data_IF_436742144163
#
_entry.id   IF_436742144163
#
_cell.length_a   1.000
_cell.length_b   1.000
_cell.length_c   1.000
_cell.angle_alpha   90.00
_cell.angle_beta   90.00
_cell.angle_gamma   90.00
#
_symmetry.space_group_name_H-M   'P 1'
#
loop_
_entity.id
_entity.type
_entity.pdbx_description
1 polymer ?
#
# COMPACT_ATOMS: atom_id res chain seq x y z
N UNK A 1 2.55 -26.33 -21.43
CA UNK A 1 3.22 -25.00 -20.94
C UNK A 1 2.95 -25.64 -19.19
N UNK A 2 3.52 -25.18 -18.87
CA UNK A 2 3.48 -25.80 -17.20
C UNK A 2 3.11 -24.09 -16.46
N UNK A 3 1.82 -23.76 -16.03
CA UNK A 3 0.98 -23.25 -15.04
C UNK A 3 1.95 -22.91 -14.31
N UNK A 4 2.58 -21.56 -14.56
CA UNK A 4 3.09 -21.31 -12.93
C UNK A 4 2.08 -20.12 -12.44
N UNK A 5 1.47 -20.60 -11.05
CA UNK A 5 0.52 -19.51 -10.49
C UNK A 5 1.44 -18.17 -10.07
N UNK A 6 0.57 -17.39 -10.11
CA UNK A 6 0.92 -16.36 -9.33
C UNK A 6 1.46 -16.20 -7.74
N UNK A 7 2.89 -15.93 -7.62
CA UNK A 7 3.16 -15.59 -6.20
C UNK A 7 1.94 -14.66 -5.13
N UNK A 8 1.42 -15.40 -5.06
CA UNK A 8 0.12 -14.13 -3.94
C UNK A 8 1.26 -13.04 -2.81
N UNK A 9 1.26 -12.04 -2.58
CA UNK A 9 1.69 -11.74 -1.16
C UNK A 9 1.99 -12.47 -0.40
N UNK A 10 2.63 -12.08 0.92
CA UNK A 10 2.48 -12.67 1.90
C UNK A 10 1.51 -12.03 2.53
N UNK A 11 0.94 -12.68 3.32
CA UNK A 11 -0.75 -12.62 4.14
C UNK A 11 -0.07 -11.13 4.87
N UNK A 12 1.40 -10.78 5.38
CA UNK A 12 1.32 -9.60 6.26
C UNK A 12 1.58 -8.51 5.39
N UNK A 13 1.15 -8.54 3.98
CA UNK A 13 1.80 -7.37 3.26
C UNK A 13 0.03 -7.16 2.35
N UNK A 14 -0.43 -7.79 2.97
CA UNK A 14 -2.25 -7.73 2.07
C UNK A 14 -2.72 -6.25 2.89
N UNK A 15 -3.84 -5.82 1.71
CA UNK A 15 -4.40 -4.76 1.92
C UNK A 15 -5.20 -4.52 3.25
N UNK A 16 -4.54 -4.36 4.54
CA UNK A 16 -4.89 -4.52 5.56
C UNK A 16 -5.78 -3.37 6.06
N UNK A 17 -7.26 -3.64 5.90
CA UNK A 17 -8.48 -2.55 6.47
C UNK A 17 -7.95 -1.64 7.79
N UNK A 18 -7.17 -2.15 8.32
CA UNK A 18 -6.76 -0.96 9.45
C UNK A 18 -4.74 -0.77 9.44
N UNK A 19 -4.62 -0.13 10.00
CA UNK A 19 -3.17 0.78 10.34
C UNK A 19 -2.44 -0.46 10.69
N UNK A 20 -1.03 -0.56 10.66
CA UNK A 20 -0.23 -1.75 10.86
C UNK A 20 -0.08 -1.59 12.28
N UNK A 21 0.13 -2.66 13.53
CA UNK A 21 0.17 -2.61 14.75
C UNK A 21 2.00 -2.24 14.95
N UNK A 22 2.33 -1.28 15.64
CA UNK A 22 3.29 -1.02 15.86
C UNK A 22 4.44 -2.33 16.37
N UNK A 23 5.51 -2.55 15.89
CA UNK A 23 6.29 -3.94 16.26
C UNK A 23 6.98 -3.44 18.11
N UNK A 24 7.00 -2.55 18.50
CA UNK A 24 7.34 -2.06 19.87
C UNK A 24 5.87 -2.57 20.86
N UNK A 25 4.74 -2.16 20.62
CA UNK A 25 4.12 -2.29 21.99
C UNK A 25 2.64 -2.66 21.21
N UNK A 26 2.63 -3.82 20.21
CA UNK A 26 1.37 -4.23 19.43
C UNK A 26 0.26 -3.41 19.66
N UNK A 27 -0.15 -2.49 19.51
CA UNK A 27 -1.17 -1.42 19.85
C UNK A 27 -1.81 -0.91 18.54
N UNK A 28 -3.04 -1.60 17.64
CA UNK A 28 -2.94 -1.03 16.16
C UNK A 28 -3.94 0.68 16.53
N UNK A 29 -4.56 1.01 17.57
CA UNK A 29 -5.03 2.39 17.16
C UNK A 29 -4.15 3.40 17.43
N UNK A 30 -3.05 3.67 17.61
CA UNK A 30 -2.32 4.73 17.94
C UNK A 30 -0.89 5.14 16.61
N UNK A 31 -1.14 4.29 15.74
CA UNK A 31 -0.13 3.98 14.63
C UNK A 31 -0.95 5.37 14.02
N UNK A 32 0.36 6.48 13.41
CA UNK A 32 0.29 7.18 12.06
C UNK A 32 0.60 7.30 11.20
N UNK A 33 0.60 6.74 10.14
CA UNK A 33 1.75 6.81 8.87
C UNK A 33 2.26 8.69 8.91
N UNK A 34 3.24 9.02 8.53
CA UNK A 34 3.98 10.08 8.59
C UNK A 34 5.05 10.28 6.98
N UNK A 35 4.89 9.75 6.11
CA UNK A 35 5.54 10.10 4.58
C UNK A 35 6.24 8.80 4.33
N UNK A 36 6.08 8.35 2.89
CA UNK A 36 7.14 7.69 1.98
C UNK A 36 8.58 8.23 2.17
N UNK A 37 9.73 6.92 2.63
CA UNK A 37 10.92 7.21 2.71
C UNK A 37 12.05 6.39 1.42
N UNK A 38 12.86 6.53 1.30
CA UNK A 38 13.99 5.78 0.59
C UNK A 38 15.29 5.55 1.26
N UNK A 39 15.14 4.04 2.02
CA UNK A 39 16.03 3.48 2.79
C UNK A 39 17.51 3.89 2.23
N UNK A 40 18.68 3.65 2.60
CA UNK A 40 20.21 3.87 2.27
C UNK A 40 20.20 2.47 1.14
N UNK A 41 20.13 1.66 0.90
CA UNK A 41 20.19 0.36 0.27
C UNK A 41 19.06 0.61 -1.53
N UNK A 42 18.17 1.59 -1.08
CA UNK A 42 17.26 2.41 -2.27
C UNK A 42 15.73 1.50 -1.86
N UNK A 43 15.49 0.74 -0.93
CA UNK A 43 14.74 0.35 -0.96
C UNK A 43 12.88 1.39 -0.34
N UNK A 44 12.20 1.74 -0.88
CA UNK A 44 11.08 2.08 -0.85
C UNK A 44 10.05 1.79 0.53
N UNK A 45 9.93 2.86 1.05
CA UNK A 45 9.05 2.18 2.77
C UNK A 45 8.08 3.38 2.79
N UNK A 46 7.06 2.91 3.09
CA UNK A 46 6.72 3.36 4.24
C UNK A 46 6.32 3.90 5.83
N UNK A 47 6.63 4.83 6.24
CA UNK A 47 7.33 5.57 7.69
C UNK A 47 5.85 5.76 8.14
N UNK A 48 6.09 4.78 9.52
CA UNK A 48 5.01 4.82 10.35
C UNK A 48 5.46 5.36 11.77
N UNK A 49 4.47 6.14 12.70
CA UNK A 49 5.04 6.56 13.88
C UNK A 49 4.13 5.91 15.15
N UNK A 50 3.77 5.33 15.83
CA UNK A 50 3.24 4.63 17.04
C UNK A 50 2.88 6.20 18.13
N UNK A 51 2.25 6.39 18.52
CA UNK A 51 1.70 7.56 19.53
C UNK A 51 2.19 7.41 21.04
N UNK A 52 1.61 5.56 20.95
CA UNK A 52 1.22 5.15 22.35
C UNK A 52 3.01 4.64 22.85
N UNK A 53 3.85 4.60 22.06
CA UNK A 53 5.67 4.42 22.81
C UNK A 53 6.53 4.92 21.96
N UNK A 54 5.80 6.51 21.10
CA UNK A 54 6.71 7.34 20.25
C UNK A 54 7.79 6.45 19.11
N UNK A 55 7.55 5.56 19.21
CA UNK A 55 8.43 4.75 17.99
C UNK A 55 7.96 4.98 16.72
N UNK A 56 9.39 4.92 15.68
CA UNK A 56 8.68 5.30 14.23
C UNK A 56 9.25 3.86 13.97
N UNK A 57 8.52 3.20 12.38
CA UNK A 57 8.85 1.98 12.12
C UNK A 57 8.20 2.05 10.49
N UNK A 58 9.08 1.41 10.19
CA UNK A 58 9.11 1.66 8.35
C UNK A 58 8.68 0.03 7.73
N UNK A 59 7.50 0.30 6.50
CA UNK A 59 7.28 -1.28 6.10
C UNK A 59 7.68 -0.83 4.70
N UNK A 60 8.15 -1.95 3.95
CA UNK A 60 8.64 -1.52 2.77
C UNK A 60 7.19 -1.50 1.64
N UNK A 61 7.41 -0.55 1.00
CA UNK A 61 6.41 -0.78 -0.62
C UNK A 61 6.79 -1.57 -1.47
N UNK A 62 6.03 -2.57 -2.13
CA UNK A 62 6.45 -3.93 -2.60
C UNK A 62 5.59 -3.96 -3.82
N UNK A 63 5.74 -3.93 -5.34
CA UNK A 63 4.64 -4.24 -5.94
C UNK A 63 4.45 -5.33 -6.20
N UNK A 64 3.48 -5.47 -6.00
CA UNK A 64 2.78 -7.11 -6.41
C UNK A 64 1.87 -7.19 -7.45
N UNK A 65 1.78 -7.74 -8.48
CA UNK A 65 0.56 -7.97 -9.96
C UNK A 65 -0.20 -8.29 -9.30
N UNK A 66 -1.54 -8.21 -9.18
CA UNK A 66 -2.30 -8.30 -8.89
C UNK A 66 -3.34 -8.80 -10.32
N UNK A 67 -3.70 -10.53 -10.36
CA UNK A 67 -4.78 -10.46 -11.36
C UNK A 67 -5.78 -10.38 -11.48
N UNK A 68 -6.32 -10.08 -10.37
CA UNK A 68 -7.83 -9.02 -10.11
C UNK A 68 -7.71 -7.78 -9.25
N UNK A 69 -6.83 -7.25 -9.60
CA UNK A 69 -6.62 -5.73 -9.32
C UNK A 69 -7.59 -4.77 -10.00
N UNK A 70 -8.32 -3.44 -9.16
CA UNK A 70 -8.98 -2.51 -9.95
C UNK A 70 -7.96 -2.38 -11.50
N UNK A 71 -9.12 -1.72 -12.70
CA UNK A 71 -8.53 -1.08 -13.85
C UNK A 71 -7.73 0.21 -13.33
N UNK A 72 -7.02 0.43 -13.77
CA UNK A 72 -6.30 1.40 -14.02
C UNK A 72 -7.60 2.87 -14.20
N UNK A 73 -8.15 3.89 -13.51
CA UNK A 73 -9.18 5.00 -13.64
C UNK A 73 -8.41 5.74 -14.92
N UNK A 74 -6.99 6.12 -15.05
CA UNK A 74 -6.61 7.37 -16.25
C UNK A 74 -6.88 6.47 -17.60
N UNK A 75 -6.21 5.14 -17.58
CA UNK A 75 -5.89 4.72 -18.78
C UNK A 75 -6.94 3.66 -18.99
N UNK A 76 -7.62 2.68 -18.07
CA UNK A 76 -8.11 1.66 -17.94
C UNK A 76 -7.48 0.35 -18.66
N UNK A 77 -6.69 0.55 -18.28
CA UNK A 77 -5.93 -1.09 -18.23
C UNK A 77 -5.86 -2.05 -17.30
N UNK A 78 -6.05 -3.31 -17.12
CA UNK A 78 -6.43 -4.07 -16.25
C UNK A 78 -4.99 -4.40 -15.31
N UNK A 79 -4.32 -4.67 -16.13
CA UNK A 79 -2.60 -4.70 -15.88
C UNK A 79 -2.09 -4.01 -14.79
N UNK A 80 -2.38 -3.96 -13.29
CA UNK A 80 -2.52 -3.18 -12.29
C UNK A 80 -1.85 -3.74 -11.28
N UNK A 81 -0.86 -3.80 -10.52
CA UNK A 81 0.09 -3.92 -9.09
C UNK A 81 -0.71 -3.30 -8.07
N UNK A 82 -1.14 -4.20 -6.77
CA UNK A 82 -1.04 -3.33 -5.39
C UNK A 82 0.61 -2.88 -5.05
N UNK A 83 0.49 -1.61 -4.64
CA UNK A 83 2.27 -1.10 -4.29
C UNK A 83 2.61 -1.14 -2.54
N UNK A 84 1.27 -0.48 -2.00
CA UNK A 84 1.27 -0.60 -0.68
C UNK A 84 -0.23 0.13 -0.09
N UNK A 85 -0.24 -0.39 0.99
CA UNK A 85 -0.81 0.76 1.92
C UNK A 85 -1.06 2.32 1.60
N UNK A 86 -1.99 3.54 1.01
CA UNK A 86 -2.62 4.56 1.25
C UNK A 86 -2.59 4.77 2.63
N UNK A 87 -2.31 5.12 3.48
CA UNK A 87 -2.74 5.69 4.83
C UNK A 87 -4.18 6.83 4.84
N UNK A 88 -3.48 7.64 3.74
CA UNK A 88 -4.02 9.50 3.58
C UNK A 88 -5.79 9.42 3.64
N UNK A 89 -5.70 7.76 2.82
CA UNK A 89 -7.37 7.80 2.72
C UNK A 89 -7.60 6.37 2.63
N UNK A 90 -6.78 5.83 4.04
CA UNK A 90 -7.38 4.18 4.61
C UNK A 90 -7.46 3.09 3.20
N UNK A 91 -7.11 3.36 2.32
CA UNK A 91 -7.13 2.32 1.41
C UNK A 91 -5.64 1.88 0.68
N UNK A 92 -6.28 1.28 -0.51
CA UNK A 92 -4.93 0.71 -1.40
C UNK A 92 -4.31 1.10 -2.46
N UNK A 93 -2.73 1.62 -2.27
CA UNK A 93 -2.25 2.04 -3.15
C UNK A 93 -2.19 1.16 -4.46
N UNK A 94 -2.61 1.41 -5.76
CA UNK A 94 -2.52 1.15 -6.89
C UNK A 94 -1.48 1.53 -7.75
N UNK A 95 -0.64 0.90 -8.76
CA UNK A 95 0.06 1.60 -9.65
C UNK A 95 -0.42 0.61 -10.83
N UNK A 96 -0.72 1.48 -12.27
CA UNK A 96 -0.51 0.20 -13.74
C UNK A 96 0.78 0.52 -14.29
N UNK A 97 0.66 -0.36 -15.23
CA UNK A 97 1.91 -0.47 -16.06
C UNK A 97 2.53 0.48 -16.47
N UNK A 98 1.84 1.71 -17.06
CA UNK A 98 2.06 3.03 -17.23
C UNK A 98 1.82 4.23 -16.38
N UNK A 99 2.31 3.51 -14.87
CA UNK A 99 3.00 4.62 -14.04
C UNK A 99 1.86 5.30 -13.52
N UNK A 100 0.88 5.42 -13.63
CA UNK A 100 -0.41 6.05 -12.60
C UNK A 100 -0.71 5.28 -11.67
N UNK A 101 -0.66 6.24 -10.82
CA UNK A 101 -0.96 6.15 -9.27
C UNK A 101 -2.43 5.96 -8.53
N UNK A 102 -3.07 5.12 -8.10
CA UNK A 102 -4.33 5.35 -7.63
C UNK A 102 -4.60 4.72 -5.97
N UNK A 103 -5.69 5.13 -5.39
CA UNK A 103 -6.13 4.63 -4.07
C UNK A 103 -7.11 3.70 -4.43
N UNK A 104 -7.62 2.72 -3.72
CA UNK A 104 -8.74 2.00 -4.32
C UNK A 104 -8.99 1.99 -2.44
N UNK A 105 -10.53 2.35 -1.77
CA UNK A 105 -10.41 2.72 -0.69
C UNK A 105 -11.13 1.18 0.07
N UNK A 106 -11.36 1.24 1.31
CA UNK A 106 -12.49 -0.10 1.74
C UNK A 106 -13.63 -0.35 1.35
N UNK A 107 -14.27 1.02 0.93
CA UNK A 107 -15.66 0.71 0.53
C UNK A 107 -15.69 0.92 -0.94
N UNK A 108 -14.18 0.65 -1.90
CA UNK A 108 -14.56 0.27 -3.38
C UNK A 108 -14.43 1.85 -3.73
N UNK A 109 -13.82 3.01 -3.38
CA UNK A 109 -14.03 4.28 -3.97
C UNK A 109 -12.69 4.35 -4.20
N UNK A 110 -12.68 5.16 -5.53
CA UNK A 110 -11.56 5.51 -6.34
C UNK A 110 -10.94 6.89 -5.21
N UNK A 111 -9.65 6.67 -5.08
CA UNK A 111 -8.98 8.31 -4.59
C UNK A 111 -8.17 8.58 -5.58
N UNK A 112 -7.89 9.45 -6.86
CA UNK A 112 -6.94 10.00 -7.43
C UNK A 112 -6.04 10.66 -6.67
N UNK A 113 -4.48 10.90 -6.51
CA UNK A 113 -3.01 11.67 -6.01
C UNK A 113 -3.95 13.56 -6.28
N UNK A 114 -4.69 13.61 -7.54
CA UNK A 114 -5.45 14.97 -7.84
C UNK A 114 -6.56 15.36 -6.84
N UNK A 115 -6.96 14.45 -6.10
CA UNK A 115 -8.53 14.86 -5.44
C UNK A 115 -8.08 14.75 -4.06
N UNK A 116 -6.97 14.86 -3.57
CA UNK A 116 -6.03 14.92 -2.39
C UNK A 116 -5.92 16.73 -1.75
N UNK A 117 -6.29 17.39 -2.35
CA UNK A 117 -5.55 19.11 -2.60
C UNK A 117 -6.59 19.46 -1.69
#
# INVERSE_FOLDING_TARGET
MTYNPPDTPPVEQWPLLAAPDCPTCQRPTEVAWIGPATLADGAQVNVWRCRACPADFSIHAVYWPVLDGPNCPHCHTEVTCWAALAPDALGDLWTCEHGHEFVLTSEGLIVLPEDAA
#
